data_IF_102822384069
#
_entry.id   IF_102822384069
#
_cell.length_a   1.000
_cell.length_b   1.000
_cell.length_c   1.000
_cell.angle_alpha   90.00
_cell.angle_beta   90.00
_cell.angle_gamma   90.00
#
_symmetry.space_group_name_H-M   'P 1'
#
loop_
_entity.id
_entity.type
_entity.pdbx_description
1 polymer ?
#
# COMPACT_ATOMS: atom_id res chain seq x y z
N UNK A 1 -1.90 21.48 11.38
CA UNK A 1 -1.53 21.15 12.70
C UNK A 1 -1.00 19.60 12.66
N UNK A 2 -0.32 18.66 12.76
CA UNK A 2 -0.40 17.02 13.06
C UNK A 2 -1.28 16.74 14.06
N UNK A 3 -2.84 16.25 13.59
CA UNK A 3 -3.52 15.88 15.01
C UNK A 3 -2.93 14.41 15.16
N UNK A 4 -3.05 14.12 16.34
CA UNK A 4 -2.50 12.81 16.76
C UNK A 4 -3.92 11.93 17.39
N UNK A 5 -5.24 12.08 16.45
CA UNK A 5 -5.73 11.38 16.36
C UNK A 5 -6.16 10.25 16.00
N UNK A 6 -6.57 9.03 17.30
CA UNK A 6 -6.94 7.66 16.77
C UNK A 6 -7.35 7.30 15.47
N UNK A 7 -6.78 6.33 14.55
CA UNK A 7 -7.03 5.92 13.56
C UNK A 7 -8.40 4.79 13.97
N UNK A 8 -9.12 4.79 13.40
CA UNK A 8 -10.31 3.86 13.10
C UNK A 8 -10.42 2.72 12.03
N UNK A 9 -9.73 1.90 12.25
CA UNK A 9 -9.75 0.87 11.64
C UNK A 9 -11.35 -0.24 11.57
N UNK A 10 -11.85 0.02 10.57
CA UNK A 10 -12.94 -1.41 10.72
C UNK A 10 -13.20 -2.42 11.69
N UNK A 11 -13.77 -2.52 12.95
CA UNK A 11 -13.80 -3.65 13.65
C UNK A 11 -13.85 -4.91 13.05
N UNK A 12 -13.59 -5.51 11.72
CA UNK A 12 -14.39 -6.58 10.91
C UNK A 12 -12.99 -6.92 10.28
N UNK A 13 -11.97 -6.36 10.63
CA UNK A 13 -10.64 -6.91 10.04
C UNK A 13 -9.68 -7.79 10.59
N UNK A 14 -8.92 -8.80 10.09
CA UNK A 14 -8.21 -9.88 11.31
C UNK A 14 -6.90 -8.72 11.21
N UNK A 15 -5.94 -9.94 11.93
CA UNK A 15 -4.78 -9.16 12.40
C UNK A 15 -3.65 -8.54 11.39
N UNK A 16 -3.95 -9.74 10.69
CA UNK A 16 -2.85 -9.22 9.08
C UNK A 16 -3.31 -8.32 8.48
N UNK A 17 -4.84 -8.21 7.86
CA UNK A 17 -5.06 -6.34 7.24
C UNK A 17 -4.92 -5.48 8.12
N UNK A 18 -5.17 -5.40 9.50
CA UNK A 18 -4.78 -3.96 10.26
C UNK A 18 -3.10 -3.94 9.79
N UNK A 19 -2.00 -5.14 10.28
CA UNK A 19 -0.68 -4.97 9.61
C UNK A 19 -0.71 -4.29 8.75
N UNK A 20 -0.70 -5.17 7.48
CA UNK A 20 -0.86 -4.25 6.01
C UNK A 20 -1.14 -2.76 5.83
N UNK A 21 -2.31 -2.69 6.24
CA UNK A 21 -2.95 -1.20 6.36
C UNK A 21 -1.56 -0.39 7.16
N UNK A 22 -1.33 -0.73 8.33
CA UNK A 22 -0.44 0.15 9.49
C UNK A 22 0.26 0.35 8.43
N UNK A 23 1.22 -0.72 7.98
CA UNK A 23 2.88 -1.01 7.25
C UNK A 23 2.54 -0.09 5.89
N UNK A 24 0.96 -0.46 5.14
CA UNK A 24 1.05 0.68 4.02
C UNK A 24 1.36 2.22 4.12
N UNK A 25 -0.03 2.81 4.74
CA UNK A 25 0.28 3.69 5.80
C UNK A 25 1.42 4.32 5.87
N UNK A 26 2.34 4.04 6.59
CA UNK A 26 3.46 4.71 7.30
C UNK A 26 4.26 4.44 5.80
N UNK A 27 4.60 3.70 4.86
CA UNK A 27 5.13 3.66 3.59
C UNK A 27 6.30 2.52 3.44
N UNK A 28 6.14 1.92 5.14
CA UNK A 28 7.24 1.19 5.29
C UNK A 28 7.31 -0.40 4.96
N UNK A 29 7.55 -1.04 4.07
CA UNK A 29 7.15 -2.49 4.43
C UNK A 29 8.51 -3.39 3.99
N UNK A 30 8.73 -4.74 4.17
CA UNK A 30 9.43 -5.42 3.63
C UNK A 30 10.29 -5.16 2.15
N UNK A 31 8.83 -5.45 1.44
CA UNK A 31 8.90 -5.26 0.04
C UNK A 31 9.83 -3.91 -0.89
N UNK A 32 9.50 -2.92 0.02
CA UNK A 32 9.89 -1.47 -0.31
C UNK A 32 11.10 -1.23 0.09
N UNK A 33 11.55 -1.53 1.40
CA UNK A 33 12.79 -1.37 2.75
C UNK A 33 13.95 -2.35 2.37
N UNK A 34 13.38 -3.63 2.20
CA UNK A 34 14.62 -4.47 2.83
C UNK A 34 15.97 -3.91 2.23
N UNK A 35 15.76 -3.74 0.84
CA UNK A 35 17.67 -3.23 0.60
C UNK A 35 18.14 -2.07 1.22
N UNK A 36 17.72 -1.36 2.01
CA UNK A 36 18.09 -0.57 3.22
C UNK A 36 18.67 -1.72 4.20
N UNK A 37 18.14 -2.53 4.57
CA UNK A 37 18.74 -3.45 5.60
C UNK A 37 20.03 -4.49 4.79
N UNK A 38 19.57 -5.29 3.87
CA UNK A 38 20.48 -6.30 3.12
C UNK A 38 21.59 -5.61 2.54
N UNK A 39 21.55 -3.88 1.85
CA UNK A 39 22.57 -3.26 1.44
C UNK A 39 22.07 -3.77 -0.16
N UNK A 40 21.36 -4.11 -0.71
CA UNK A 40 21.32 -4.82 -1.67
C UNK A 40 20.49 -3.03 -2.63
N UNK A 41 21.05 -3.06 -4.25
CA UNK A 41 19.97 -1.95 -4.77
C UNK A 41 18.72 -2.16 -4.20
N UNK A 42 18.09 -0.56 -4.75
CA UNK A 42 16.85 -0.75 -4.45
C UNK A 42 15.93 -1.35 -5.13
N UNK A 43 14.89 -2.16 -4.80
CA UNK A 43 14.03 -3.14 -5.86
C UNK A 43 12.79 -1.82 -6.58
N UNK A 44 13.07 -2.73 -7.88
CA UNK A 44 12.58 -2.06 -8.91
C UNK A 44 11.44 -2.91 -9.55
N UNK A 45 10.41 -1.97 -10.14
CA UNK A 45 8.61 -2.63 -10.50
C UNK A 45 9.67 -2.97 -11.99
N UNK A 46 9.27 -4.67 -11.61
CA UNK A 46 9.50 -5.22 -13.10
C UNK A 46 9.24 -4.51 -14.45
N UNK A 47 7.58 -4.57 -14.50
CA UNK A 47 6.71 -3.64 -15.29
C UNK A 47 6.86 -2.37 -15.63
N UNK A 48 7.24 -1.19 -15.01
CA UNK A 48 7.41 0.28 -14.86
C UNK A 48 9.04 0.65 -15.05
N UNK A 49 10.06 -0.20 -14.43
CA UNK A 49 11.70 -0.09 -14.84
C UNK A 49 11.78 1.14 -14.12
N UNK A 50 10.88 1.18 -13.03
CA UNK A 50 10.86 2.32 -11.33
C UNK A 50 10.77 1.65 -10.15
N UNK A 51 11.69 2.56 -9.21
CA UNK A 51 11.59 2.25 -8.06
C UNK A 51 10.04 1.65 -7.44
N UNK A 52 10.51 0.77 -6.94
CA UNK A 52 9.43 0.10 -6.15
C UNK A 52 8.99 0.29 -4.65
N UNK A 53 8.14 1.41 -4.41
CA UNK A 53 7.85 1.79 -3.15
C UNK A 53 6.11 1.75 -3.14
N UNK A 54 5.42 2.02 -2.18
CA UNK A 54 4.16 2.10 -1.99
C UNK A 54 3.58 3.12 -2.56
N UNK A 55 3.64 4.52 -2.84
CA UNK A 55 3.30 5.18 -3.74
C UNK A 55 3.13 4.38 -4.87
N UNK A 56 4.63 4.12 -5.62
CA UNK A 56 4.05 3.50 -6.86
C UNK A 56 3.32 2.27 -7.06
N UNK A 57 3.35 1.23 -5.96
CA UNK A 57 2.19 0.36 -6.14
C UNK A 57 0.72 1.30 -5.87
N UNK A 58 0.51 1.85 -5.12
CA UNK A 58 -0.86 2.03 -4.86
C UNK A 58 -1.54 3.26 -5.91
N UNK A 59 -0.50 3.85 -6.80
CA UNK A 59 -1.29 5.02 -7.41
C UNK A 59 -0.64 4.80 -8.62
N UNK A 60 1.01 4.53 -9.13
CA UNK A 60 1.82 5.12 -9.97
C UNK A 60 1.79 3.56 -11.28
N UNK A 61 2.24 2.71 -10.28
CA UNK A 61 2.10 0.78 -11.27
C UNK A 61 1.49 0.57 -12.34
N UNK A 62 1.59 0.58 -13.33
CA UNK A 62 0.86 0.34 -14.25
C UNK A 62 0.31 -1.17 -14.29
N UNK A 63 1.09 -2.16 -13.75
CA UNK A 63 0.79 -3.56 -13.58
C UNK A 63 -0.79 -3.17 -12.47
N UNK A 64 -0.89 -2.90 -11.83
CA UNK A 64 -2.19 -2.49 -11.03
C UNK A 64 -3.48 -1.51 -11.32
N UNK A 65 -2.91 -0.88 -12.70
CA UNK A 65 -3.91 0.10 -13.47
C UNK A 65 -5.62 -0.55 -13.25
N UNK A 66 -5.82 -1.33 -13.88
CA UNK A 66 -6.79 -2.38 -14.20
C UNK A 66 -7.79 -2.29 -12.50
N UNK A 67 -6.99 -2.90 -11.62
CA UNK A 67 -7.64 -3.02 -10.06
C UNK A 67 -7.43 -1.80 -9.47
N UNK A 68 -6.89 -0.76 -9.48
CA UNK A 68 -7.11 0.58 -9.38
C UNK A 68 -8.44 1.29 -9.53
N UNK A 69 -8.87 1.09 -10.70
CA UNK A 69 -9.97 1.44 -11.55
C UNK A 69 -11.36 0.74 -11.18
N UNK A 70 -10.89 -0.20 -11.04
CA UNK A 70 -12.56 -1.09 -10.96
C UNK A 70 -12.74 -1.15 -9.37
N UNK A 71 -11.58 -0.68 -8.47
CA UNK A 71 -11.41 -0.84 -6.59
C UNK A 71 -11.99 0.85 -6.78
N UNK A 72 -12.14 1.84 -7.66
CA UNK A 72 -12.01 3.60 -7.46
C UNK A 72 -11.12 3.69 -6.54
N UNK A 73 -9.98 3.74 -6.86
CA UNK A 73 -8.94 4.29 -6.13
C UNK A 73 -9.09 5.53 -6.48
N UNK A 74 -8.34 6.42 -5.72
CA UNK A 74 -7.50 7.69 -5.79
C UNK A 74 -6.37 7.84 -6.49
N UNK A 75 -6.17 8.48 -7.40
CA UNK A 75 -4.82 8.91 -8.13
C UNK A 75 -4.35 9.32 -6.90
N UNK A 76 -4.36 10.25 -5.97
CA UNK A 76 -4.12 10.76 -4.58
C UNK A 76 -3.57 10.41 -3.46
N UNK A 77 -1.87 9.65 -3.38
CA UNK A 77 -2.06 9.24 -2.14
C UNK A 77 -2.70 9.07 -0.45
N UNK A 78 -2.83 10.86 -0.28
CA UNK A 78 -2.99 10.74 0.61
C UNK A 78 -4.51 10.40 0.76
N UNK A 79 -5.15 10.62 -0.41
CA UNK A 79 -7.10 10.27 -0.64
C UNK A 79 -6.90 8.53 -0.34
N UNK A 80 -6.06 8.07 -1.65
CA UNK A 80 -5.79 6.92 -1.54
C UNK A 80 -5.69 5.77 -0.24
N UNK A 81 -5.39 6.52 0.81
CA UNK A 81 -4.58 5.95 2.04
C UNK A 81 -5.48 6.64 3.21
N UNK A 82 -6.33 6.99 3.09
CA UNK A 82 -7.44 7.34 4.07
C UNK A 82 -8.56 6.90 4.53
N UNK A 83 -9.06 7.28 5.58
CA UNK A 83 -10.02 5.97 6.71
C UNK A 83 -11.05 5.47 5.60
N UNK A 84 -11.36 6.14 5.02
CA UNK A 84 -12.81 5.66 4.32
C UNK A 84 -12.14 5.02 2.67
N UNK A 85 -11.20 4.94 2.90
CA UNK A 85 -10.91 4.15 1.68
C UNK A 85 -10.09 3.00 1.89
N UNK A 86 -10.59 2.64 3.36
CA UNK A 86 -9.01 1.27 3.97
C UNK A 86 -9.52 0.12 3.49
N UNK A 87 -11.18 -0.47 3.25
CA UNK A 87 -11.78 -1.58 2.86
C UNK A 87 -10.83 -1.26 1.05
N UNK A 88 -11.42 -0.97 0.59
CA UNK A 88 -10.72 -0.49 -0.57
C UNK A 88 -9.46 -1.28 -1.01
N UNK A 89 -8.47 -0.52 0.40
CA UNK A 89 -7.42 -0.67 -0.06
C UNK A 89 -6.68 -2.19 -0.09
N UNK A 90 -7.61 -2.94 1.17
CA UNK A 90 -7.42 -4.12 1.90
C UNK A 90 -7.81 -4.63 0.72
N UNK A 91 -9.13 -4.53 -0.11
CA UNK A 91 -9.11 -5.40 -1.29
C UNK A 91 -8.60 -5.33 -2.42
N UNK A 92 -7.77 -4.37 -2.75
CA UNK A 92 -6.49 -4.39 -3.63
C UNK A 92 -5.36 -4.99 -2.94
N UNK A 93 -4.94 -4.83 -2.03
CA UNK A 93 -3.89 -5.70 -1.47
C UNK A 93 -3.98 -7.31 -1.33
N UNK A 94 -5.35 -7.39 -1.39
CA UNK A 94 -5.93 -9.38 -1.60
C UNK A 94 -5.86 -9.80 -2.99
N UNK A 95 -6.10 -8.80 -3.77
CA UNK A 95 -6.49 -8.80 -5.01
C UNK A 95 -4.81 -9.30 -5.80
N UNK A 96 -3.91 -8.03 -5.83
CA UNK A 96 -2.36 -8.46 -5.57
C UNK A 96 -1.79 -9.49 -4.94
N UNK A 97 -1.95 -9.84 -4.06
CA UNK A 97 -1.65 -10.58 -3.42
C UNK A 97 -0.38 -9.76 -2.45
N UNK A 98 -0.34 -8.99 -2.10
CA UNK A 98 0.66 -7.91 -1.39
C UNK A 98 0.79 -8.09 0.05
N UNK A 99 -1.00 -8.48 0.41
CA UNK A 99 -0.78 -9.02 1.53
C UNK A 99 0.05 -9.21 2.32
N UNK A 100 0.66 -10.46 1.69
CA UNK A 100 1.62 -11.36 2.49
C UNK A 100 3.49 -10.78 2.83
N UNK A 101 3.47 -9.62 1.89
CA UNK A 101 4.54 -9.29 1.61
C UNK A 101 4.64 -7.88 2.37
N UNK A 102 3.60 -7.37 3.08
CA UNK A 102 3.53 -6.73 3.85
C UNK A 102 3.44 -6.50 5.38
#
# INVERSE_FOLDING_TARGET
KKTTKKWNTPSNFNRRQDIAITRTRIGHSFLTHSYLISKEPQPICDTCHTALTIKHIVVECTKYSQTRTDLDISPNIAEALAENQTSKIIQFLNITNLIKKL
#
